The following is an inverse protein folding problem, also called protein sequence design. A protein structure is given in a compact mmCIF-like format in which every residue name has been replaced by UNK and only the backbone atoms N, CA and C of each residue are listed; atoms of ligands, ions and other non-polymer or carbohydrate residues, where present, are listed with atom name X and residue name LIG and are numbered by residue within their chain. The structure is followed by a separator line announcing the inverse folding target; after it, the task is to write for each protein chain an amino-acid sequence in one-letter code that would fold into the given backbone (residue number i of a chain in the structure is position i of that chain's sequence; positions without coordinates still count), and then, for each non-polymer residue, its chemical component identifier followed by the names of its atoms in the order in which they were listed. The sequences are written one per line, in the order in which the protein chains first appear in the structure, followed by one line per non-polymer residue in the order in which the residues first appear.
data_IF_431958382807
#
_entry.id   IF_431958382807
#
_cell.length_a   1.000
_cell.length_b   1.000
_cell.length_c   1.000
_cell.angle_alpha   90.00
_cell.angle_beta   90.00
_cell.angle_gamma   90.00
#
_symmetry.space_group_name_H-M   'P 1'
#
loop_
_entity.id
_entity.type
_entity.pdbx_description
1 polymer ?
#
# COMPACT_ATOMS: atom_id res chain seq x y z
N UNK A 1 9.36 -9.29 -15.43
CA UNK A 1 8.94 -7.83 -14.56
C UNK A 1 10.46 -7.79 -13.67
N UNK A 2 11.19 -6.86 -13.30
CA UNK A 2 12.29 -6.49 -12.87
C UNK A 2 11.60 -6.16 -11.60
N UNK A 3 12.45 -7.11 -10.31
CA UNK A 3 12.40 -6.53 -8.97
C UNK A 3 11.62 -5.25 -8.69
N UNK A 4 12.55 -3.95 -9.00
CA UNK A 4 12.21 -2.62 -8.81
C UNK A 4 11.68 -2.05 -10.04
N UNK A 5 10.81 -2.63 -10.52
CA UNK A 5 9.25 -2.35 -11.18
C UNK A 5 7.88 -2.57 -10.91
N UNK A 6 7.96 -3.69 -10.17
CA UNK A 6 7.32 -4.24 -8.84
C UNK A 6 7.11 -3.74 -8.19
N UNK A 7 8.21 -3.26 -7.11
CA UNK A 7 8.32 -2.37 -6.01
C UNK A 7 7.61 -1.01 -6.36
N UNK A 8 8.21 -0.07 -7.37
CA UNK A 8 7.75 1.17 -8.26
C UNK A 8 5.91 1.09 -8.31
N UNK A 9 5.88 -0.24 -8.96
CA UNK A 9 4.13 -0.07 -9.29
C UNK A 9 3.20 -0.08 -7.70
N UNK A 10 3.90 -1.17 -6.99
CA UNK A 10 3.07 -1.53 -5.82
C UNK A 10 3.26 0.04 -5.04
N UNK A 11 4.35 0.39 -5.20
CA UNK A 11 4.25 1.80 -4.17
C UNK A 11 3.78 3.00 -4.92
N UNK A 12 3.45 3.03 -5.96
CA UNK A 12 2.48 4.12 -6.61
C UNK A 12 1.07 4.05 -6.67
N UNK A 13 0.28 2.74 -6.61
CA UNK A 13 -0.83 1.98 -6.13
C UNK A 13 -1.04 2.17 -4.52
N UNK A 14 -0.31 2.01 -3.88
CA UNK A 14 -0.31 2.04 -2.13
C UNK A 14 -0.40 3.48 -2.13
N UNK A 15 0.49 4.66 -2.63
CA UNK A 15 0.06 6.25 -2.25
C UNK A 15 -1.29 6.61 -3.08
N UNK A 16 -1.94 6.29 -3.97
CA UNK A 16 -2.93 6.56 -4.62
C UNK A 16 -5.02 6.04 -3.43
N UNK A 17 -3.99 5.06 -2.89
CA UNK A 17 -5.06 4.54 -1.98
C UNK A 17 -4.93 5.33 -0.75
N UNK A 18 -3.74 5.72 -0.04
CA UNK A 18 -3.46 6.44 0.94
C UNK A 18 -4.00 8.08 0.31
N UNK A 19 -3.96 8.40 -0.42
CA UNK A 19 -4.50 9.91 -0.96
C UNK A 19 -5.90 9.91 -0.57
N UNK A 20 -6.54 8.85 -1.35
CA UNK A 20 -7.74 8.86 -1.40
C UNK A 20 -8.36 8.41 0.17
N UNK A 21 -7.75 7.87 0.89
CA UNK A 21 -8.14 7.31 1.91
C UNK A 21 -8.01 9.02 3.33
N UNK A 22 -7.03 9.87 3.22
CA UNK A 22 -6.95 10.98 3.60
C UNK A 22 -8.11 11.92 3.27
N UNK A 23 -8.33 11.76 1.97
CA UNK A 23 -9.59 12.84 1.14
C UNK A 23 -10.59 12.29 1.76
N UNK A 24 -10.62 10.87 1.92
CA UNK A 24 -12.11 10.44 2.75
C UNK A 24 -12.22 11.01 4.16
N UNK A 25 -10.89 11.18 4.91
CA UNK A 25 -10.63 11.87 6.25
C UNK A 25 -11.06 13.04 6.27
N UNK A 26 -10.46 14.12 5.58
CA UNK A 26 -10.23 15.34 5.19
C UNK A 26 -11.67 15.82 5.32
N UNK A 27 -12.30 15.04 4.48
CA UNK A 27 -13.82 15.59 3.79
C UNK A 27 -15.02 15.35 5.66
N UNK A 28 -14.40 14.62 6.10
CA UNK A 28 -15.30 14.11 7.18
C UNK A 28 -16.67 13.01 6.71
N UNK A 29 -16.07 11.91 6.28
CA UNK A 29 -16.76 11.35 5.14
C UNK A 29 -16.99 9.95 6.64
N UNK A 30 -15.36 9.67 7.02
CA UNK A 30 -14.76 8.92 7.72
C UNK A 30 -14.67 9.14 9.11
N UNK A 31 -15.00 8.28 9.81
CA UNK A 31 -14.57 8.75 11.52
C UNK A 31 -12.74 8.49 11.48
N UNK A 32 -12.20 8.78 12.67
CA UNK A 32 -10.90 8.62 12.94
C UNK A 32 -10.73 7.20 13.11
N UNK A 33 -11.67 6.78 13.46
CA UNK A 33 -11.60 4.62 14.32
C UNK A 33 -11.00 4.02 12.61
N UNK A 34 -11.95 4.65 11.40
CA UNK A 34 -12.42 4.06 10.17
C UNK A 34 -11.23 4.50 9.96
N UNK A 35 -10.94 5.83 9.74
CA UNK A 35 -9.45 6.15 9.05
C UNK A 35 -8.41 5.23 9.34
N UNK A 36 -7.84 5.35 10.76
CA UNK A 36 -7.07 4.24 11.75
C UNK A 36 -7.11 2.84 11.09
N UNK A 37 -8.01 2.14 11.18
CA UNK A 37 -8.06 0.60 10.44
C UNK A 37 -8.23 0.69 9.29
N UNK A 38 -8.47 1.88 8.26
CA UNK A 38 -8.02 1.45 6.90
C UNK A 38 -6.56 1.54 6.92
N UNK A 39 -6.22 2.29 7.13
CA UNK A 39 -4.50 2.77 7.02
C UNK A 39 -3.66 1.73 7.89
N UNK A 40 -4.28 0.80 8.91
CA UNK A 40 -3.68 -0.40 9.23
C UNK A 40 -3.83 -1.37 8.52
N UNK A 41 -4.71 -1.78 7.94
CA UNK A 41 -4.94 -2.85 7.01
C UNK A 41 -4.17 -2.61 5.95
N UNK A 42 -4.30 -1.57 5.14
CA UNK A 42 -3.30 -1.39 4.10
C UNK A 42 -2.06 -1.50 4.44
N UNK A 43 -1.69 -1.42 5.12
CA UNK A 43 -0.10 -1.19 5.83
C UNK A 43 0.54 -3.07 5.74
N UNK A 44 -0.71 -3.47 6.97
CA UNK A 44 -0.62 -5.33 6.58
C UNK A 44 -0.80 -6.04 5.27
N UNK A 45 -1.51 -5.53 4.47
CA UNK A 45 -1.59 -5.91 2.91
C UNK A 45 -0.68 -5.43 2.11
N UNK A 46 0.15 -4.44 2.45
CA UNK A 46 1.56 -3.86 1.61
C UNK A 46 2.68 -5.10 2.19
N UNK A 47 2.64 -5.35 3.24
CA UNK A 47 3.49 -6.15 3.96
C UNK A 47 3.38 -7.44 3.54
N UNK A 48 2.47 -8.29 2.82
CA UNK A 48 2.32 -9.26 2.67
C UNK A 48 2.42 -9.01 0.81
N UNK A 49 2.39 -8.34 0.22
CA UNK A 49 2.72 -8.23 -1.33
C UNK A 49 3.95 -8.11 -1.51
N UNK A 50 4.49 -7.39 -0.27
CA UNK A 50 6.31 -7.19 -0.57
C UNK A 50 6.68 -8.26 -0.48
N UNK A 51 6.56 -9.65 0.45
CA UNK A 51 7.03 -10.98 0.61
C UNK A 51 6.94 -11.80 -0.25
N UNK A 52 5.86 -11.77 -1.12
CA UNK A 52 5.42 -12.07 -2.85
C UNK A 52 6.42 -11.64 -3.62
N UNK A 53 6.25 -10.22 -3.51
CA UNK A 53 7.77 -9.55 -4.58
C UNK A 53 8.95 -10.06 -4.63
N UNK A 54 9.67 -10.03 -3.08
CA UNK A 54 10.51 -10.58 -2.84
C UNK A 54 11.09 -12.19 -3.61
N UNK A 55 9.80 -13.04 -2.89
CA UNK A 55 9.92 -14.42 -3.18
C UNK A 55 9.64 -14.73 -5.61
N UNK A 56 8.79 -14.08 -5.79
CA UNK A 56 8.52 -13.90 -7.20
C UNK A 56 9.69 -13.47 -7.86
N UNK A 57 10.15 -12.17 -7.52
CA UNK A 57 11.80 -11.80 -7.72
C UNK A 57 12.75 -11.54 -6.81
N UNK A 58 13.38 -12.61 -7.00
CA UNK A 58 14.43 -12.50 -6.01
C UNK A 58 15.25 -11.61 -6.46
N UNK A 59 16.49 -10.91 -5.72
CA UNK A 59 17.48 -9.98 -6.35
C UNK A 59 18.20 -10.95 -7.24
N UNK A 60 18.35 -10.17 -8.48
CA UNK A 60 19.44 -10.63 -9.23
C UNK A 60 20.64 -9.89 -8.91
N UNK A 61 21.49 -11.41 -8.04
CA UNK A 61 23.39 -10.41 -8.30
C UNK A 61 23.74 -10.22 -9.27
#
# INVERSE_FOLDING_TARGET
MNRKKAITIHAVVEFFIMFAVIALFVSNVISVITFVAIVASVGLISGAVMIVIFRKFPPAE
#
